data_IF_971455849380
#
_entry.id   IF_971455849380
#
_cell.length_a   1.000
_cell.length_b   1.000
_cell.length_c   1.000
_cell.angle_alpha   90.00
_cell.angle_beta   90.00
_cell.angle_gamma   90.00
#
_symmetry.space_group_name_H-M   'P 1'
#
loop_
_entity.id
_entity.type
_entity.pdbx_description
1 polymer ?
#
# COMPACT_ATOMS: atom_id res chain seq x y z
N UNK A 1 -38.38 1.86 0.20
CA UNK A 1 -37.82 2.00 1.74
C UNK A 1 -36.32 2.01 1.65
N UNK A 2 -35.17 2.68 1.12
CA UNK A 2 -33.84 2.61 1.19
C UNK A 2 -33.43 2.78 2.50
N UNK A 3 -33.35 1.34 3.04
CA UNK A 3 -32.25 0.99 4.07
C UNK A 3 -30.85 1.30 4.00
N UNK A 4 -30.75 2.82 4.44
CA UNK A 4 -29.59 3.43 4.50
C UNK A 4 -28.55 2.90 5.71
N UNK A 5 -27.97 1.48 4.83
CA UNK A 5 -27.36 0.42 5.87
C UNK A 5 -26.11 2.10 6.70
N UNK A 6 -26.25 1.79 8.23
CA UNK A 6 -24.92 2.70 8.50
C UNK A 6 -23.80 2.38 7.50
N UNK A 7 -22.70 3.50 7.30
CA UNK A 7 -21.47 3.02 6.82
C UNK A 7 -20.69 2.48 7.90
N UNK A 8 -20.16 0.67 8.08
CA UNK A 8 -19.23 0.19 8.46
C UNK A 8 -17.95 1.01 8.88
N UNK A 9 -17.40 1.19 9.80
CA UNK A 9 -15.78 1.40 9.52
C UNK A 9 -14.86 -0.01 8.77
N UNK A 10 -15.61 -1.01 9.15
CA UNK A 10 -15.01 -2.57 8.44
C UNK A 10 -15.28 -2.14 6.72
N UNK A 11 -16.57 -1.39 6.04
CA UNK A 11 -16.55 -1.21 4.90
C UNK A 11 -15.47 -0.28 4.54
N UNK A 12 -15.11 0.75 5.41
CA UNK A 12 -13.90 1.77 5.10
C UNK A 12 -12.65 0.81 5.07
N UNK A 13 -12.57 0.22 6.06
CA UNK A 13 -11.17 -0.37 6.09
C UNK A 13 -10.77 -1.52 4.68
N UNK A 14 -12.23 -2.02 4.21
CA UNK A 14 -12.12 -3.10 3.11
C UNK A 14 -11.72 -2.14 1.87
N UNK A 15 -12.52 -0.95 1.67
CA UNK A 15 -11.96 -0.31 0.30
C UNK A 15 -11.18 0.78 0.39
N UNK A 16 -10.52 1.24 1.26
CA UNK A 16 -9.35 1.73 1.49
C UNK A 16 -8.19 1.41 1.68
N UNK A 17 -8.09 0.45 2.39
CA UNK A 17 -7.38 -0.79 2.85
C UNK A 17 -7.22 -2.19 1.87
N UNK A 18 -8.11 -2.92 1.77
CA UNK A 18 -8.02 -3.94 1.35
C UNK A 18 -8.06 -3.91 -0.24
N UNK A 19 -8.82 -3.34 -0.35
CA UNK A 19 -8.98 -3.05 -1.87
C UNK A 19 -7.62 -2.42 -2.82
N UNK A 20 -6.87 -1.80 -2.56
CA UNK A 20 -5.78 -1.28 -2.98
C UNK A 20 -4.54 -2.19 -2.60
N UNK A 21 -4.62 -3.07 -2.12
CA UNK A 21 -4.37 -4.99 -1.73
C UNK A 21 -4.57 -6.09 -2.95
N UNK A 22 -5.51 -5.70 -3.14
CA UNK A 22 -6.09 -6.46 -4.31
C UNK A 22 -4.86 -7.14 -5.39
N UNK A 23 -4.54 -5.97 -6.32
CA UNK A 23 -3.45 -6.45 -7.25
C UNK A 23 -2.14 -7.59 -6.70
N UNK A 24 -1.86 -7.03 -5.85
CA UNK A 24 -0.29 -7.71 -4.85
C UNK A 24 -1.20 -9.20 -4.86
N UNK A 25 -2.45 -9.47 -3.75
CA UNK A 25 -2.62 -10.43 -3.68
C UNK A 25 -2.97 -11.98 -4.73
N UNK A 26 -3.66 -10.89 -5.61
CA UNK A 26 -3.94 -11.46 -7.11
C UNK A 26 -2.85 -12.37 -7.72
N UNK A 27 -1.45 -11.35 -8.00
CA UNK A 27 -0.50 -11.67 -8.32
C UNK A 27 -0.18 -13.08 -7.50
N UNK A 28 -0.14 -12.81 -6.59
CA UNK A 28 0.52 -13.88 -5.52
C UNK A 28 -0.29 -15.72 -6.04
N UNK A 29 -1.81 -15.23 -5.95
CA UNK A 29 -2.87 -16.37 -6.19
C UNK A 29 -2.28 -16.53 -7.72
N UNK A 30 -2.40 -16.14 -8.65
CA UNK A 30 -1.75 -16.75 -10.47
C UNK A 30 -0.59 -17.05 -10.53
N UNK A 31 0.78 -16.57 -9.67
CA UNK A 31 1.92 -16.93 -9.79
C UNK A 31 1.64 -18.50 -8.24
N UNK A 32 1.25 -18.39 -7.95
CA UNK A 32 1.02 -19.98 -7.34
C UNK A 32 0.09 -21.19 -7.60
N UNK A 33 -0.72 -20.86 -8.36
CA UNK A 33 -1.72 -22.09 -9.42
C UNK A 33 -0.27 -21.98 -10.35
N UNK A 34 0.39 -20.71 -11.63
CA UNK A 34 1.11 -20.98 -12.27
C UNK A 34 2.64 -22.03 -11.74
N UNK A 35 3.51 -21.47 -10.69
CA UNK A 35 4.40 -21.83 -10.54
C UNK A 35 4.31 -23.58 -9.40
N UNK A 36 3.43 -23.70 -8.82
CA UNK A 36 3.07 -24.79 -7.78
C UNK A 36 4.17 -24.50 -6.65
N UNK A 37 4.85 -23.38 -6.19
CA UNK A 37 5.76 -23.31 -5.29
C UNK A 37 5.68 -21.91 -4.35
N UNK A 38 5.24 -21.42 -3.53
CA UNK A 38 5.18 -20.68 -2.60
C UNK A 38 6.78 -20.31 -2.06
N UNK A 39 7.00 -19.25 -3.03
CA UNK A 39 8.71 -18.79 -2.71
C UNK A 39 8.82 -17.06 -2.05
N UNK A 40 9.93 -17.13 -1.93
CA UNK A 40 10.06 -15.03 -1.41
C UNK A 40 9.93 -14.90 -2.84
N UNK A 41 10.24 -15.15 -3.99
CA UNK A 41 9.80 -14.84 -4.98
C UNK A 41 8.68 -14.72 -5.74
N UNK A 42 7.78 -15.56 -5.48
CA UNK A 42 6.11 -15.20 -5.73
C UNK A 42 5.54 -13.98 -5.39
N UNK A 43 6.02 -12.92 -4.59
CA UNK A 43 5.64 -12.33 -4.55
C UNK A 43 6.40 -11.10 -5.31
N UNK A 44 5.67 -10.07 -6.23
CA UNK A 44 7.04 -8.76 -6.34
C UNK A 44 6.22 -8.10 -5.68
N UNK A 45 7.56 -7.19 -5.12
CA UNK A 45 8.07 -6.18 -4.27
C UNK A 45 7.63 -5.23 -5.02
N UNK A 46 8.05 -4.47 -5.98
CA UNK A 46 7.28 -3.97 -7.63
C UNK A 46 5.71 -3.56 -6.89
N UNK A 47 5.19 -4.67 -7.28
CA UNK A 47 3.44 -4.87 -7.26
C UNK A 47 2.76 -4.42 -5.73
N UNK A 48 3.86 -4.76 -4.41
CA UNK A 48 3.47 -4.58 -3.37
C UNK A 48 3.46 -3.26 -2.84
N UNK A 49 5.17 -2.26 -3.35
CA UNK A 49 5.16 -1.11 -3.50
C UNK A 49 4.08 -0.12 -3.93
N UNK A 50 3.34 -0.51 -5.74
CA UNK A 50 2.79 0.13 -5.69
C UNK A 50 1.16 0.17 -5.28
N UNK A 51 1.02 -1.11 -4.41
CA UNK A 51 -0.39 -1.29 -4.03
C UNK A 51 -0.69 -0.87 -2.61
N UNK A 52 0.78 -0.63 -1.79
CA UNK A 52 1.16 0.30 -1.02
C UNK A 52 1.19 1.87 -1.51
N UNK A 53 1.59 2.41 -2.22
CA UNK A 53 1.60 3.99 -2.59
C UNK A 53 -0.12 3.93 -2.74
N UNK A 54 -1.01 3.06 -3.61
CA UNK A 54 -2.28 3.36 -3.77
C UNK A 54 -3.10 3.23 -2.74
N UNK A 55 -2.67 2.48 -1.59
CA UNK A 55 -3.19 2.57 -0.49
C UNK A 55 -3.36 4.33 0.20
N UNK A 56 -2.10 3.97 0.42
CA UNK A 56 -1.69 5.59 1.03
C UNK A 56 -2.75 6.81 0.26
N UNK A 57 -2.62 6.63 -0.71
CA UNK A 57 -3.63 7.95 -1.49
C UNK A 57 -4.99 7.88 -1.06
N UNK A 58 -5.61 6.51 -1.27
CA UNK A 58 -7.09 6.16 -0.83
C UNK A 58 -7.17 6.57 0.93
N UNK A 59 -6.35 6.57 1.81
CA UNK A 59 -6.41 7.00 3.16
C UNK A 59 -6.63 8.06 3.06
N UNK A 60 -5.19 8.52 2.35
CA UNK A 60 -5.25 10.46 2.31
C UNK A 60 -6.16 10.91 1.98
N UNK A 61 -7.17 10.29 0.25
CA UNK A 61 -8.22 11.33 0.49
C UNK A 61 -9.50 10.56 0.88
N UNK A 62 -9.83 9.83 1.55
CA UNK A 62 -10.86 9.93 2.62
C UNK A 62 -10.42 10.12 3.79
N UNK A 63 -9.68 10.67 4.27
CA UNK A 63 -9.17 11.81 5.56
C UNK A 63 -9.47 13.30 4.78
N UNK A 64 -9.08 13.84 3.70
CA UNK A 64 -9.44 15.47 3.18
C UNK A 64 -10.77 15.14 3.11
N UNK A 65 -11.72 13.91 2.82
CA UNK A 65 -12.83 14.20 2.39
C UNK A 65 -13.93 14.28 3.96
N UNK A 66 -13.02 14.25 5.43
CA UNK A 66 -13.75 13.71 6.54
C UNK A 66 -13.21 15.11 7.09
N UNK A 67 -12.04 15.62 6.52
CA UNK A 67 -11.48 17.10 6.68
C UNK A 67 -12.66 18.28 7.32
N UNK A 68 -13.19 17.99 6.00
CA UNK A 68 -13.81 18.93 5.59
C UNK A 68 -15.34 19.43 6.63
N UNK A 69 -15.40 17.93 7.29
CA UNK A 69 -16.67 17.35 7.79
C UNK A 69 -16.13 17.69 9.73
N UNK A 70 -15.06 17.41 9.91
CA UNK A 70 -14.44 17.14 11.23
C UNK A 70 -13.44 18.50 11.88
N UNK A 71 -14.36 19.71 12.39
CA UNK A 71 -13.77 20.91 12.50
C UNK A 71 -12.85 21.00 14.06
N UNK A 72 -12.60 19.53 15.34
CA UNK A 72 -12.80 19.73 16.36
C UNK A 72 -11.19 18.92 16.14
N UNK A 73 -10.67 18.72 15.48
CA UNK A 73 -9.16 17.91 15.55
C UNK A 73 -7.89 17.68 14.01
N UNK A 74 -8.65 18.77 13.67
CA UNK A 74 -7.94 19.31 12.03
C UNK A 74 -6.16 19.49 11.76
N UNK A 75 -5.69 19.99 12.99
CA UNK A 75 -4.28 20.07 13.25
C UNK A 75 -3.53 19.00 13.65
N UNK A 76 -4.04 17.24 13.84
CA UNK A 76 -3.53 16.03 13.83
C UNK A 76 -4.07 15.59 12.70
N UNK A 77 -4.99 15.49 12.14
CA UNK A 77 -5.74 15.23 10.71
C UNK A 77 -5.01 15.71 9.72
N UNK A 78 -4.49 17.08 9.59
CA UNK A 78 -3.40 17.53 8.54
C UNK A 78 -2.40 17.65 8.99
N UNK A 79 -1.15 16.58 9.82
CA UNK A 79 -0.64 16.26 10.12
C UNK A 79 -0.29 14.41 9.43
N UNK A 80 -1.32 13.39 9.47
CA UNK A 80 -1.56 12.46 9.25
C UNK A 80 -1.49 12.51 7.55
N UNK A 81 -2.42 13.21 6.98
CA UNK A 81 -2.77 13.64 5.83
C UNK A 81 -1.43 13.42 4.99
N UNK A 82 -0.35 14.36 5.73
CA UNK A 82 1.22 14.73 4.83
C UNK A 82 1.66 13.34 5.43
N UNK A 83 1.80 12.72 6.32
CA UNK A 83 2.58 11.77 6.65
C UNK A 83 2.16 10.70 5.34
N UNK A 84 0.73 10.10 5.54
CA UNK A 84 0.35 8.64 3.62
C UNK A 84 1.00 9.80 2.71
N UNK A 85 1.14 11.10 2.43
CA UNK A 85 1.38 11.90 1.33
C UNK A 85 2.92 11.36 0.80
N UNK A 86 3.74 11.57 2.30
CA UNK A 86 5.25 11.20 2.24
C UNK A 86 5.45 10.04 2.02
N UNK A 87 4.22 8.85 2.34
CA UNK A 87 4.35 6.88 2.44
C UNK A 87 4.60 6.94 1.03
N UNK A 88 3.23 7.70 0.29
CA UNK A 88 2.80 7.44 -1.46
C UNK A 88 3.80 8.00 -2.19
N UNK A 89 4.27 8.92 -1.99
CA UNK A 89 5.58 9.29 -2.70
C UNK A 89 6.63 8.28 -2.30
N UNK A 90 7.43 7.70 -0.97
CA UNK A 90 8.13 7.04 -1.13
C UNK A 90 8.26 5.46 -1.52
N UNK A 91 6.62 5.42 -1.77
CA UNK A 91 6.31 3.94 -2.25
C UNK A 91 6.41 3.72 -3.65
N UNK A 92 6.16 4.87 -4.17
CA UNK A 92 6.33 5.21 -5.86
C UNK A 92 7.59 5.36 -6.55
N UNK A 93 8.50 5.64 -5.37
CA UNK A 93 9.33 5.44 -6.13
C UNK A 93 10.58 4.78 -5.89
N UNK A 94 10.33 3.70 -4.22
CA UNK A 94 10.41 2.31 -4.14
C UNK A 94 9.93 1.57 -5.62
N UNK A 95 8.61 1.82 -5.88
CA UNK A 95 8.09 1.00 -6.77
C UNK A 95 8.89 1.01 -8.38
N UNK A 96 9.18 2.51 -9.15
CA UNK A 96 10.33 2.85 -9.90
C UNK A 96 11.95 2.11 -9.74
N UNK A 97 12.44 2.52 -8.66
CA UNK A 97 13.73 1.76 -8.58
C UNK A 97 13.65 0.22 -8.03
N UNK A 98 13.04 -0.69 -8.21
CA UNK A 98 12.67 -1.88 -8.07
C UNK A 98 12.42 -2.32 -9.77
N UNK A 99 11.55 -1.51 -10.17
CA UNK A 99 11.31 -1.66 -11.50
C UNK A 99 12.28 -1.69 -12.69
N UNK A 100 13.06 -0.31 -11.91
CA UNK A 100 14.72 -0.05 -13.06
C UNK A 100 15.54 -1.23 -12.53
N UNK A 101 15.60 -1.79 -11.92
CA UNK A 101 16.61 -3.33 -11.05
C UNK A 101 15.96 -4.41 -11.73
N UNK A 102 15.04 -4.51 -11.78
CA UNK A 102 14.54 -6.00 -13.06
C UNK A 102 15.05 -5.67 -14.04
N UNK A 103 14.59 -4.06 -14.84
CA UNK A 103 14.87 -4.40 -16.14
C UNK A 103 16.05 -4.01 -16.47
N UNK A 104 17.18 -3.85 -15.17
CA UNK A 104 18.98 -3.64 -15.43
C UNK A 104 19.05 -5.14 -15.48
N UNK A 105 18.80 -5.96 -14.31
CA UNK A 105 19.23 -7.64 -14.68
C UNK A 105 18.92 -8.18 -15.56
N UNK A 106 17.51 -8.06 -16.50
CA UNK A 106 17.08 -8.72 -17.60
C UNK A 106 18.09 -7.99 -18.91
N UNK A 107 18.08 -6.56 -18.99
CA UNK A 107 19.36 -6.32 -19.74
C UNK A 107 20.79 -6.66 -19.85
N UNK A 108 21.22 -7.61 -18.92
CA UNK A 108 22.42 -7.39 -18.32
C UNK A 108 22.98 -9.15 -18.52
N UNK A 109 22.38 -9.65 -18.94
CA UNK A 109 22.73 -11.11 -19.44
C UNK A 109 23.28 -12.18 -18.32
N UNK A 110 23.62 -11.06 -17.18
CA UNK A 110 24.83 -11.33 -16.13
C UNK A 110 24.27 -11.48 -14.53
N UNK A 111 24.22 -12.16 -13.66
CA UNK A 111 24.79 -12.28 -12.24
C UNK A 111 25.66 -11.19 -11.46
N UNK A 112 25.22 -9.94 -12.04
CA UNK A 112 26.14 -9.18 -11.80
C UNK A 112 25.48 -9.55 -9.70
N UNK A 113 26.15 -10.05 -8.83
CA UNK A 113 26.04 -10.42 -7.47
C UNK A 113 25.61 -9.17 -7.09
N UNK A 114 26.31 -7.85 -7.08
CA UNK A 114 25.86 -6.92 -6.52
C UNK A 114 24.59 -5.96 -6.53
N UNK A 115 23.98 -6.23 -7.91
CA UNK A 115 22.57 -5.99 -8.58
C UNK A 115 22.07 -6.63 -7.35
N UNK A 116 21.53 -7.92 -7.52
CA UNK A 116 20.88 -8.87 -6.97
C UNK A 116 21.20 -9.07 -5.15
N UNK A 117 22.01 -8.49 -5.04
CA UNK A 117 21.94 -8.01 -3.32
C UNK A 117 21.37 -6.69 -3.09
N UNK A 118 21.66 -6.04 -3.62
CA UNK A 118 20.47 -4.04 -3.56
C UNK A 118 19.12 -4.82 -3.87
N UNK A 119 19.02 -5.81 -5.04
CA UNK A 119 17.38 -5.94 -5.27
C UNK A 119 16.74 -7.09 -3.73
N UNK A 120 17.52 -7.38 -3.46
CA UNK A 120 17.34 -8.51 -2.27
C UNK A 120 16.78 -7.50 -1.13
N UNK A 121 17.54 -6.65 -1.19
CA UNK A 121 17.84 -5.79 0.28
C UNK A 121 16.45 -4.79 0.18
N UNK A 122 16.48 -4.11 -1.03
CA UNK A 122 15.11 -3.37 -1.55
C UNK A 122 13.73 -4.27 -1.56
N UNK A 123 13.93 -5.18 -1.70
CA UNK A 123 13.12 -6.43 -1.37
C UNK A 123 12.27 -6.72 0.10
N UNK A 124 13.49 -6.90 0.89
CA UNK A 124 13.13 -6.68 2.06
C UNK A 124 12.95 -5.54 2.98
N UNK A 125 13.29 -4.22 2.33
CA UNK A 125 12.81 -2.92 2.91
C UNK A 125 11.70 -2.56 2.31
N UNK A 126 10.99 -2.97 1.31
CA UNK A 126 9.61 -2.90 1.04
C UNK A 126 8.69 -3.91 1.79
N UNK A 127 9.11 -5.28 1.96
CA UNK A 127 8.25 -5.83 2.30
C UNK A 127 7.91 -5.66 4.25
N UNK A 128 9.33 -5.10 5.06
CA UNK A 128 8.96 -4.89 6.00
C UNK A 128 8.22 -3.22 6.24
N UNK A 129 8.52 -2.50 5.36
CA UNK A 129 7.99 -1.06 5.22
C UNK A 129 6.67 -1.35 4.82
N UNK A 130 6.03 -2.34 4.39
CA UNK A 130 4.42 -2.27 3.71
C UNK A 130 3.63 -2.32 5.19
N UNK A 131 4.33 -3.05 6.08
CA UNK A 131 3.63 -2.80 7.39
C UNK A 131 3.08 -1.41 7.93
N UNK A 132 3.94 -0.70 7.70
CA UNK A 132 4.23 0.91 8.16
C UNK A 132 2.39 1.34 7.78
N UNK A 133 2.00 1.80 6.58
CA UNK A 133 1.20 2.61 6.36
C UNK A 133 -0.12 0.90 6.91
N UNK A 134 -0.31 0.07 7.03
CA UNK A 134 -1.27 -0.86 7.23
C UNK A 134 -1.40 -0.22 8.83
N UNK A 135 -0.64 -0.77 9.06
CA UNK A 135 -0.68 -0.33 10.91
C UNK A 135 -1.07 1.31 11.35
N UNK A 136 -0.77 2.23 10.47
CA UNK A 136 -0.88 3.35 10.35
C UNK A 136 -2.45 3.69 9.98
N UNK A 137 -2.73 3.08 9.05
CA UNK A 137 -4.27 2.92 8.67
C UNK A 137 -5.40 2.40 9.60
N UNK A 138 -5.12 1.74 10.10
CA UNK A 138 -5.99 0.67 11.47
C UNK A 138 -5.85 2.33 12.35
N UNK A 139 -4.13 2.65 12.85
CA UNK A 139 -4.43 3.52 14.07
C UNK A 139 -5.27 5.04 13.58
N UNK A 140 -5.10 5.32 12.41
CA UNK A 140 -6.10 6.56 11.99
C UNK A 140 -7.39 6.12 11.49
N UNK A 141 -7.68 5.05 11.71
CA UNK A 141 -9.22 4.88 11.52
C UNK A 141 -10.00 4.46 13.04
N UNK A 142 -9.45 4.35 13.92
CA UNK A 142 -9.98 4.11 15.41
C UNK A 142 -9.37 5.55 15.93
N UNK A 143 -8.31 6.36 15.68
CA UNK A 143 -8.52 7.95 16.11
C UNK A 143 -9.39 8.42 15.72
N UNK A 144 -9.92 8.86 14.58
CA UNK A 144 -11.50 9.10 14.00
C UNK A 144 -12.68 9.19 13.65
N UNK A 145 -12.51 7.50 14.80
CA UNK A 145 -13.66 6.93 13.52
C UNK A 145 -14.24 6.96 12.37
N UNK A 146 -13.35 6.91 11.35
CA UNK A 146 -13.62 6.96 10.09
C UNK A 146 -14.74 5.71 9.74
N UNK A 147 -15.59 6.39 8.72
CA UNK A 147 -16.82 5.32 8.37
C UNK A 147 -17.09 5.73 7.06
N UNK A 148 -17.25 4.35 6.00
CA UNK A 148 -17.24 4.45 4.41
C UNK A 148 -18.45 6.02 4.01
N UNK A 149 -18.28 6.72 3.53
CA UNK A 149 -19.06 7.99 2.80
C UNK A 149 -19.37 7.49 1.59
N UNK A 150 -20.74 7.22 1.59
CA UNK A 150 -21.56 6.82 0.28
C UNK A 150 -21.63 8.04 -0.35
#
# INVERSE_FOLDING_TARGET
>A
MSTRSHPSSFAWFISYVVFPLVPFFLEGIIRIIVFGMLDLGTFRSSTLAMSMGILCLFVNRSLISHEAIIHDNTGKMVGIIHIFSWLAIFFFVFFGIVVFSSALMERTDFSNVKIIEIKHALDIIILSGALVPVSLSLWTQRSFNLRATS
#
